data_IF_589269259218
#
_entry.id   IF_589269259218
#
_cell.length_a   1.000
_cell.length_b   1.000
_cell.length_c   1.000
_cell.angle_alpha   90.00
_cell.angle_beta   90.00
_cell.angle_gamma   90.00
#
_symmetry.space_group_name_H-M   'P 1'
#
loop_
_entity.id
_entity.type
_entity.pdbx_description
1 polymer ?
#
# COMPACT_ATOMS: atom_id res chain seq x y z
N UNK A 1 15.23 -6.77 35.73
CA UNK A 1 14.15 -7.49 35.26
C UNK A 1 14.57 -9.24 36.35
N UNK A 2 13.60 -9.43 36.77
CA UNK A 2 13.43 -10.28 37.35
C UNK A 2 12.87 -11.65 36.60
N UNK A 3 13.24 -13.20 36.85
CA UNK A 3 13.05 -13.96 36.42
C UNK A 3 11.30 -13.91 35.75
N UNK A 4 10.78 -14.05 36.99
CA UNK A 4 8.96 -13.61 36.46
C UNK A 4 9.09 -12.54 35.94
N UNK A 5 9.31 -11.16 35.80
CA UNK A 5 8.88 -10.23 34.80
C UNK A 5 9.38 -10.64 33.33
N UNK A 6 10.61 -11.35 33.48
CA UNK A 6 10.89 -12.18 31.93
C UNK A 6 9.51 -13.11 31.32
N UNK A 7 9.47 -14.11 32.15
CA UNK A 7 8.32 -14.51 32.03
C UNK A 7 7.23 -14.45 31.54
N UNK A 8 6.32 -13.50 32.25
CA UNK A 8 5.59 -12.45 31.82
C UNK A 8 5.22 -12.02 30.66
N UNK A 9 6.86 -11.11 30.27
CA UNK A 9 6.98 -10.65 29.03
C UNK A 9 6.68 -11.27 27.53
N UNK A 10 7.79 -12.92 28.27
CA UNK A 10 7.52 -13.66 26.62
C UNK A 10 6.44 -14.56 26.96
N UNK A 11 5.37 -14.75 27.70
CA UNK A 11 4.35 -15.09 27.67
C UNK A 11 3.13 -14.52 26.99
N UNK A 12 3.24 -12.90 27.38
CA UNK A 12 2.11 -11.83 26.66
C UNK A 12 2.42 -11.91 25.09
N UNK A 13 4.05 -12.24 24.98
CA UNK A 13 4.48 -11.80 23.81
C UNK A 13 4.44 -13.15 22.92
N UNK A 14 4.22 -13.95 23.33
CA UNK A 14 3.99 -15.58 22.82
C UNK A 14 2.66 -15.37 22.59
N UNK A 15 1.59 -15.10 23.21
CA UNK A 15 0.62 -15.25 23.24
C UNK A 15 -0.17 -14.56 21.95
N UNK A 16 0.14 -12.98 22.01
CA UNK A 16 0.41 -12.09 20.96
C UNK A 16 0.85 -12.59 18.94
N UNK A 17 1.93 -13.82 19.30
CA UNK A 17 2.13 -14.21 18.06
C UNK A 17 1.66 -15.72 17.73
N UNK A 18 1.21 -16.54 18.78
CA UNK A 18 0.16 -17.39 18.18
C UNK A 18 -0.81 -16.93 17.81
N UNK A 19 -1.43 -15.95 18.30
CA UNK A 19 -2.40 -15.12 18.11
C UNK A 19 -2.96 -14.20 16.77
N UNK A 20 -1.62 -14.03 16.00
CA UNK A 20 -1.15 -13.61 14.75
C UNK A 20 -0.95 -14.50 13.52
N UNK A 21 0.05 -15.77 14.09
CA UNK A 21 -0.29 -16.84 13.10
C UNK A 21 -1.00 -17.70 12.75
N UNK A 22 -1.97 -18.06 14.31
CA UNK A 22 -2.89 -18.88 14.00
C UNK A 22 -3.85 -18.82 12.76
N UNK A 23 -4.10 -17.55 12.42
CA UNK A 23 -5.27 -17.52 11.40
C UNK A 23 -4.71 -18.38 10.20
N UNK A 24 -3.32 -17.57 10.08
CA UNK A 24 -2.29 -18.22 8.86
C UNK A 24 -2.19 -19.65 8.79
N UNK A 25 -1.86 -20.38 9.47
CA UNK A 25 -1.85 -21.65 9.72
C UNK A 25 -3.25 -22.51 9.68
N UNK A 26 -4.31 -22.02 10.41
CA UNK A 26 -5.75 -22.53 9.96
C UNK A 26 -6.03 -22.15 8.48
N UNK A 27 -6.26 -21.23 7.88
CA UNK A 27 -6.22 -21.08 6.61
C UNK A 27 -5.35 -22.10 5.80
N UNK A 28 -4.11 -22.51 6.07
CA UNK A 28 -3.31 -23.71 5.07
C UNK A 28 -4.10 -25.06 5.58
N UNK A 29 -4.09 -25.35 6.80
CA UNK A 29 -4.59 -26.63 7.36
C UNK A 29 -6.09 -26.84 7.00
N UNK A 30 -6.70 -26.07 6.73
CA UNK A 30 -8.11 -26.43 6.60
C UNK A 30 -8.13 -26.22 5.09
N UNK A 31 -7.13 -25.96 3.95
CA UNK A 31 -7.84 -26.11 2.58
C UNK A 31 -7.59 -27.30 1.79
N UNK A 32 -8.39 -27.87 1.66
CA UNK A 32 -8.61 -29.42 1.49
C UNK A 32 -8.57 -30.02 0.00
N UNK A 33 -8.15 -28.39 -0.73
CA UNK A 33 -8.20 -29.08 -2.19
C UNK A 33 -7.68 -27.56 -2.85
N UNK A 34 -6.66 -27.58 -2.68
CA UNK A 34 -5.58 -25.57 -3.16
C UNK A 34 -5.86 -26.09 -4.91
N UNK A 35 -5.92 -27.12 -5.71
CA UNK A 35 -5.91 -27.59 -7.01
C UNK A 35 -7.15 -27.17 -7.59
N UNK A 36 -8.10 -27.62 -7.08
CA UNK A 36 -9.48 -27.54 -7.57
C UNK A 36 -9.92 -26.20 -7.03
N UNK A 37 -9.44 -25.49 -6.02
CA UNK A 37 -9.16 -24.45 -6.10
C UNK A 37 -9.14 -22.85 -7.18
N UNK A 38 -7.63 -23.55 -7.42
CA UNK A 38 -7.06 -22.58 -8.11
C UNK A 38 -7.23 -22.51 -9.60
N UNK A 39 -8.04 -23.75 -9.82
CA UNK A 39 -9.03 -23.85 -11.22
C UNK A 39 -9.91 -23.03 -11.41
N UNK A 40 -10.53 -22.62 -10.36
CA UNK A 40 -11.57 -21.31 -10.61
C UNK A 40 -11.28 -20.39 -11.55
N UNK A 41 -12.05 -20.18 -12.64
CA UNK A 41 -11.93 -19.18 -13.50
C UNK A 41 -12.11 -17.34 -13.44
N UNK A 42 -12.21 -17.34 -11.86
CA UNK A 42 -12.02 -15.99 -10.90
C UNK A 42 -10.53 -15.65 -11.01
N UNK A 43 -9.71 -16.77 -10.43
CA UNK A 43 -8.42 -16.65 -9.79
C UNK A 43 -7.54 -16.15 -10.63
N UNK A 44 -7.33 -16.37 -12.32
CA UNK A 44 -6.46 -15.76 -13.16
C UNK A 44 -6.75 -14.49 -13.63
N UNK A 45 -7.84 -14.04 -13.64
CA UNK A 45 -8.23 -12.45 -14.41
C UNK A 45 -7.99 -11.41 -12.93
N UNK A 46 -8.31 -11.55 -11.84
CA UNK A 46 -8.19 -11.48 -10.49
C UNK A 46 -6.64 -10.94 -9.81
N UNK A 47 -6.09 -11.76 -10.16
CA UNK A 47 -4.64 -11.89 -9.90
C UNK A 47 -3.80 -10.79 -10.82
N UNK A 48 -4.54 -11.12 -11.81
CA UNK A 48 -3.62 -9.95 -12.83
C UNK A 48 -4.23 -8.90 -12.86
N UNK A 49 -5.03 -8.22 -12.35
CA UNK A 49 -5.77 -7.12 -12.51
C UNK A 49 -5.24 -6.71 -11.37
N UNK A 50 -5.37 -7.33 -9.98
CA UNK A 50 -4.87 -6.85 -8.67
C UNK A 50 -3.36 -6.39 -8.69
N UNK A 51 -2.29 -6.97 -9.49
CA UNK A 51 -1.14 -7.24 -9.61
C UNK A 51 -0.71 -6.15 -10.64
N UNK A 52 -1.72 -6.06 -11.80
CA UNK A 52 -1.22 -4.87 -12.44
C UNK A 52 -1.58 -3.10 -12.00
N UNK A 53 -2.99 -3.49 -11.03
CA UNK A 53 -3.41 -1.97 -11.14
C UNK A 53 -2.51 -1.71 -9.77
N UNK A 54 -2.60 -2.70 -8.67
CA UNK A 54 -1.36 -2.03 -7.77
C UNK A 54 0.13 -1.61 -7.72
N UNK A 55 0.91 -2.29 -9.06
CA UNK A 55 1.87 -1.83 -9.41
C UNK A 55 2.06 -0.64 -10.20
N UNK A 56 0.82 -0.14 -10.78
CA UNK A 56 0.63 1.33 -11.34
C UNK A 56 0.10 2.07 -10.25
N UNK A 57 -0.56 1.69 -9.02
CA UNK A 57 -0.72 2.64 -8.25
C UNK A 57 0.80 2.78 -7.41
N UNK A 58 1.28 1.61 -7.43
CA UNK A 58 2.52 2.21 -6.70
C UNK A 58 3.39 3.01 -7.24
N UNK A 59 3.73 2.76 -8.46
CA UNK A 59 4.62 3.79 -9.68
C UNK A 59 4.06 4.93 -9.58
N UNK A 60 2.39 5.10 -9.49
CA UNK A 60 1.71 6.92 -9.68
C UNK A 60 2.53 7.09 -7.45
N UNK A 61 2.22 6.55 -6.84
CA UNK A 61 2.32 7.18 -5.55
C UNK A 61 4.34 7.45 -5.21
N UNK A 62 5.33 6.53 -5.88
CA UNK A 62 6.14 7.01 -5.71
C UNK A 62 7.00 7.90 -6.58
N UNK A 63 6.24 8.28 -7.88
CA UNK A 63 6.43 9.33 -8.77
C UNK A 63 6.11 10.37 -7.97
N UNK A 64 4.92 10.90 -7.67
CA UNK A 64 4.50 11.77 -7.15
C UNK A 64 4.45 11.76 -5.63
N UNK A 65 4.64 11.37 -5.01
CA UNK A 65 4.90 11.20 -3.30
C UNK A 65 6.47 11.53 -3.32
N UNK A 66 7.44 11.16 -3.64
CA UNK A 66 8.86 11.14 -3.55
C UNK A 66 9.64 12.87 -3.84
N UNK A 67 8.44 13.57 -4.85
CA UNK A 67 8.78 14.82 -4.76
C UNK A 67 7.72 15.92 -3.77
N UNK A 68 6.82 15.35 -3.42
CA UNK A 68 5.90 16.08 -2.09
C UNK A 68 6.91 15.76 -0.99
N UNK A 69 7.30 14.88 -0.41
CA UNK A 69 7.88 14.17 0.55
C UNK A 69 9.54 15.08 0.41
N UNK A 70 10.03 15.05 -0.31
CA UNK A 70 11.32 15.86 -0.69
C UNK A 70 10.86 17.49 -0.04
N UNK A 71 10.19 18.06 -0.76
CA UNK A 71 9.21 19.30 -0.40
C UNK A 71 9.18 19.45 0.89
N UNK A 72 8.00 18.81 1.68
CA UNK A 72 7.80 18.66 2.67
C UNK A 72 9.07 18.56 4.30
N UNK A 73 9.99 18.03 3.73
CA UNK A 73 11.14 17.48 4.80
C UNK A 73 11.97 18.93 4.87
N UNK A 74 11.80 19.77 4.79
CA UNK A 74 12.40 21.78 5.26
C UNK A 74 11.40 22.19 5.18
N UNK A 75 10.17 21.95 4.88
CA UNK A 75 8.72 23.22 5.06
C UNK A 75 8.65 23.41 6.62
N UNK A 76 8.53 24.34 6.76
CA UNK A 76 8.37 25.04 8.17
C UNK A 76 6.56 25.77 8.14
N UNK A 77 6.05 25.76 9.66
CA UNK A 77 4.91 26.77 9.33
C UNK A 77 3.56 26.19 9.78
N UNK A 78 2.68 26.73 9.69
CA UNK A 78 1.16 26.01 9.67
C UNK A 78 0.85 24.94 8.28
N UNK A 79 1.10 25.86 7.15
CA UNK A 79 0.75 25.41 6.11
C UNK A 79 1.44 23.90 5.43
N UNK A 80 2.88 23.91 6.12
CA UNK A 80 3.08 22.64 6.36
C UNK A 80 2.85 21.35 6.91
N UNK A 81 2.60 22.02 7.83
CA UNK A 81 1.30 20.83 9.08
C UNK A 81 0.42 20.63 8.64
N UNK A 82 -0.61 21.57 7.86
CA UNK A 82 -1.87 21.20 7.50
C UNK A 82 -1.92 20.01 6.24
N UNK A 83 -0.77 20.45 4.71
CA UNK A 83 -0.42 19.64 4.32
C UNK A 83 0.20 17.85 4.52
N UNK A 84 0.61 18.23 5.60
CA UNK A 84 1.22 16.37 6.04
C UNK A 84 -0.39 16.09 6.67
N UNK A 85 -1.10 16.82 7.45
CA UNK A 85 -2.63 16.67 7.98
C UNK A 85 -3.07 15.95 6.75
N UNK A 86 -3.71 16.44 5.73
CA UNK A 86 -4.18 16.22 4.52
C UNK A 86 -3.46 14.38 4.14
N UNK A 87 -2.52 14.95 3.35
CA UNK A 87 -2.14 13.43 3.44
C UNK A 87 -2.14 12.68 4.23
N UNK A 88 -2.00 12.70 5.20
CA UNK A 88 -1.68 11.68 6.57
C UNK A 88 -3.80 11.07 6.50
N UNK A 89 -5.18 11.95 5.99
CA UNK A 89 -6.26 11.74 6.48
C UNK A 89 -6.47 10.38 5.61
N UNK A 90 -5.96 9.71 4.65
CA UNK A 90 -6.65 8.78 4.05
C UNK A 90 -6.33 7.34 5.36
N UNK A 91 -4.81 7.33 5.91
CA UNK A 91 -5.19 6.36 7.26
C UNK A 91 -6.65 6.31 8.28
N UNK A 92 -6.91 7.42 8.76
CA UNK A 92 -7.82 7.22 9.51
C UNK A 92 -9.41 7.60 8.81
N UNK A 93 -9.21 7.58 7.68
CA UNK A 93 -10.95 7.52 7.18
C UNK A 93 -10.67 5.94 6.41
N UNK A 94 -12.11 5.40 7.16
CA UNK A 94 -12.81 3.88 7.17
C UNK A 94 -12.37 3.89 5.19
N UNK A 95 -12.31 2.64 5.07
CA UNK A 95 -12.11 2.58 3.73
C UNK A 95 -13.38 2.66 2.45
N UNK A 96 -14.36 2.01 3.22
CA UNK A 96 -15.70 2.43 2.48
C UNK A 96 -15.94 3.74 2.24
N UNK A 97 -15.71 4.92 3.56
CA UNK A 97 -16.63 5.76 3.47
C UNK A 97 -14.88 6.59 2.54
N UNK A 98 -14.04 6.34 2.48
CA UNK A 98 -12.47 6.58 1.28
C UNK A 98 -13.11 6.51 -0.02
N UNK A 99 -13.85 5.30 -0.52
CA UNK A 99 -14.55 4.94 -1.64
C UNK A 99 -15.93 5.94 -1.74
N UNK A 100 -17.07 6.12 -1.19
CA UNK A 100 -18.29 6.76 -1.21
C UNK A 100 -17.55 8.41 -1.52
N UNK A 101 -16.60 8.80 -0.62
CA UNK A 101 -15.72 10.33 -1.29
C UNK A 101 -15.06 10.70 -2.27
N UNK A 102 -14.62 9.51 -2.51
CA UNK A 102 -14.20 8.88 -4.36
C UNK A 102 -15.17 9.07 -5.44
N UNK A 103 -16.23 8.11 -4.83
CA UNK A 103 -17.13 8.45 -6.02
C UNK A 103 -18.21 9.61 -6.22
N UNK A 104 -18.71 10.93 -4.85
CA UNK A 104 -19.11 11.66 -4.67
C UNK A 104 -18.08 13.00 -4.86
N UNK A 105 -16.86 12.27 -5.41
CA UNK A 105 -15.79 13.65 -6.36
C UNK A 105 -15.63 13.31 -7.84
N UNK A 106 -15.37 12.36 -7.88
CA UNK A 106 -14.89 11.46 -9.24
C UNK A 106 -15.84 11.15 -10.37
N UNK A 107 -17.51 10.57 -9.39
CA UNK A 107 -18.76 9.76 -10.20
C UNK A 107 -19.41 10.79 -10.85
N UNK A 108 -20.23 10.42 -11.81
CA UNK A 108 -20.79 10.69 -13.23
C UNK A 108 -21.80 12.23 -12.44
N UNK A 109 -21.86 12.02 -10.92
CA UNK A 109 -22.81 13.71 -11.07
C UNK A 109 -21.81 13.83 -9.56
N UNK A 110 -20.35 13.63 -9.72
CA UNK A 110 -19.34 14.62 -8.69
C UNK A 110 -18.86 15.28 -9.44
N UNK A 111 -18.39 16.34 -7.89
CA UNK A 111 -17.71 17.53 -8.24
C UNK A 111 -17.01 17.58 -9.41
N UNK A 112 -15.55 16.87 -9.83
CA UNK A 112 -15.14 16.58 -10.54
C UNK A 112 -15.33 16.23 -12.14
N UNK A 113 -16.11 14.74 -11.94
CA UNK A 113 -16.30 13.51 -12.55
C UNK A 113 -17.71 14.10 -13.57
N UNK A 114 -18.39 15.14 -13.17
CA UNK A 114 -19.64 15.88 -13.50
C UNK A 114 -19.15 16.74 -15.17
N UNK A 115 -17.42 17.32 -15.66
CA UNK A 115 -16.90 18.26 -15.68
C UNK A 115 -15.90 17.73 -17.09
N UNK A 116 -15.45 16.31 -16.16
CA UNK A 116 -13.89 15.99 -16.68
C UNK A 116 -13.98 14.56 -17.48
N UNK A 117 -15.65 13.94 -17.34
CA UNK A 117 -15.77 12.36 -17.44
C UNK A 117 -15.42 11.87 -16.16
N UNK A 118 -16.60 10.21 -15.73
CA UNK A 118 -16.56 9.70 -14.54
C UNK A 118 -15.62 8.70 -15.03
N UNK A 119 -14.23 8.10 -14.45
CA UNK A 119 -13.79 7.08 -14.33
C UNK A 119 -14.65 6.23 -13.57
N UNK A 120 -15.48 6.64 -12.69
CA UNK A 120 -16.20 5.38 -12.02
C UNK A 120 -16.27 3.74 -12.26
N UNK A 121 -16.37 2.71 -11.81
CA UNK A 121 -16.50 1.58 -12.53
C UNK A 121 -16.24 1.49 -13.53
N UNK A 122 -14.48 1.35 -13.32
CA UNK A 122 -13.18 1.43 -14.69
C UNK A 122 -12.23 0.63 -13.45
N UNK A 123 -11.05 -0.06 -14.34
CA UNK A 123 -9.91 -0.31 -13.85
C UNK A 123 -9.81 1.05 -13.31
N UNK A 124 -9.60 2.30 -13.76
CA UNK A 124 -8.86 3.82 -13.66
C UNK A 124 -9.82 4.05 -12.07
N UNK A 125 -10.87 3.79 -12.07
CA UNK A 125 -11.23 3.96 -10.40
C UNK A 125 -10.52 2.94 -9.36
N UNK A 126 -10.16 1.65 -9.66
CA UNK A 126 -9.47 1.16 -8.57
C UNK A 126 -7.77 1.47 -8.70
N UNK A 127 -7.38 1.83 -9.91
CA UNK A 127 -6.04 2.72 -9.50
C UNK A 127 -6.04 4.13 -8.49
N UNK A 128 -7.30 4.61 -8.59
CA UNK A 128 -7.51 5.54 -8.23
C UNK A 128 -7.60 5.34 -6.51
N UNK A 129 -8.73 4.27 -6.14
CA UNK A 129 -8.94 3.73 -4.91
C UNK A 129 -7.43 3.33 -4.46
N UNK A 130 -6.92 2.49 -4.94
CA UNK A 130 -5.28 1.82 -4.24
C UNK A 130 -4.88 2.88 -4.20
N UNK A 131 -4.38 4.36 -4.75
CA UNK A 131 -3.54 5.65 -4.93
C UNK A 131 -3.87 6.11 -3.60
N UNK A 132 -4.81 6.38 -3.43
CA UNK A 132 -5.85 6.89 -2.23
C UNK A 132 -5.70 6.72 -1.02
N UNK A 133 -5.71 5.23 -0.91
CA UNK A 133 -5.09 4.46 0.93
C UNK A 133 -3.67 4.22 0.53
N UNK A 134 -3.22 3.94 -0.19
CA UNK A 134 -1.77 3.86 0.29
C UNK A 134 -0.59 4.49 -0.18
N UNK A 135 -1.26 5.83 -0.86
CA UNK A 135 -0.45 6.94 -0.64
C UNK A 135 0.76 7.73 0.78
N UNK A 136 -0.42 7.30 1.60
CA UNK A 136 0.00 8.16 2.83
C UNK A 136 1.53 7.22 3.28
N UNK A 137 1.36 5.93 3.29
CA UNK A 137 2.18 5.11 3.89
C UNK A 137 3.60 5.22 2.85
N UNK A 138 3.61 5.59 1.96
CA UNK A 138 4.74 6.03 1.08
C UNK A 138 5.36 7.27 1.44
N UNK A 139 4.67 8.48 1.43
CA UNK A 139 4.92 9.39 1.56
C UNK A 139 5.48 9.97 3.00
N UNK A 140 5.20 9.25 4.54
CA UNK A 140 5.09 9.53 5.45
C UNK A 140 6.74 8.04 5.63
N UNK A 141 6.86 7.59 4.79
CA UNK A 141 8.57 6.75 5.18
C UNK A 141 9.05 7.62 4.30
N UNK A 142 8.91 8.08 2.94
CA UNK A 142 10.24 8.94 2.31
C UNK A 142 10.06 10.24 3.24
N UNK A 143 8.94 10.98 3.55
CA UNK A 143 9.30 12.12 4.35
C UNK A 143 10.73 11.94 5.54
N UNK A 144 10.37 10.92 6.50
CA UNK A 144 11.04 10.39 7.36
C UNK A 144 12.41 10.06 6.69
N UNK A 145 13.03 9.19 5.88
CA UNK A 145 14.17 8.87 5.33
C UNK A 145 14.75 10.16 4.53
N UNK A 146 14.04 11.36 3.74
CA UNK A 146 14.51 12.22 3.30
C UNK A 146 15.08 13.37 4.87
N UNK A 147 14.13 13.52 5.76
CA UNK A 147 14.68 14.33 7.26
C UNK A 147 15.42 13.76 8.09
N UNK A 148 16.13 12.38 7.44
CA UNK A 148 17.71 12.15 8.38
C UNK A 148 18.54 11.85 7.63
N UNK A 149 18.41 12.59 5.88
CA UNK A 149 20.06 12.99 5.39
C UNK A 149 20.32 14.29 6.33
N UNK A 150 21.68 14.24 5.88
CA UNK A 150 22.25 15.27 6.86
C UNK A 150 22.46 16.11 6.33
N UNK A 151 21.57 17.71 6.16
CA UNK A 151 21.30 18.55 5.90
C UNK A 151 22.79 19.37 5.11
N UNK A 152 23.85 19.30 5.80
CA UNK A 152 25.09 19.43 6.09
C UNK A 152 25.62 19.04 4.23
N UNK A 153 25.23 18.06 3.74
CA UNK A 153 25.78 16.96 2.73
C UNK A 153 24.80 17.85 1.72
N UNK A 154 23.62 18.38 1.88
CA UNK A 154 22.95 19.04 0.82
C UNK A 154 23.47 20.42 0.81
N UNK A 155 24.02 21.41 1.77
CA UNK A 155 24.72 22.58 1.49
C UNK A 155 25.80 22.27 0.95
N UNK A 156 26.60 21.37 1.27
CA UNK A 156 28.14 21.50 0.61
C UNK A 156 27.75 20.96 -0.93
N UNK A 157 26.35 20.15 -0.85
CA UNK A 157 26.72 20.28 -2.75
C UNK A 157 26.29 21.22 -2.91
N UNK A 158 25.35 22.07 -2.80
CA UNK A 158 25.19 23.34 -3.33
C UNK A 158 26.05 24.44 -3.01
N UNK A 159 27.17 24.55 -2.72
CA UNK A 159 28.45 25.65 -2.43
C UNK A 159 29.38 24.88 -3.49
N UNK A 160 29.32 23.77 -4.14
CA UNK A 160 29.89 23.22 -5.12
C UNK A 160 28.98 23.35 -6.46
N UNK A 161 28.02 24.47 -6.42
CA UNK A 161 26.79 24.70 -7.82
C UNK A 161 26.18 23.58 -8.45
N UNK A 162 25.63 22.16 -7.05
CA UNK A 162 24.69 21.84 -7.51
C UNK A 162 22.99 22.20 -7.49
N UNK A 163 22.20 22.11 -8.67
CA UNK A 163 20.86 22.45 -8.64
C UNK A 163 20.15 21.80 -7.39
N UNK A 164 18.91 22.23 -7.14
CA UNK A 164 18.35 21.51 -6.34
C UNK A 164 18.27 20.38 -7.03
N UNK A 165 17.53 19.97 -8.14
CA UNK A 165 16.93 18.34 -8.58
C UNK A 165 18.47 17.61 -8.71
N UNK A 166 19.55 18.22 -9.08
CA UNK A 166 20.66 16.95 -9.32
C UNK A 166 21.02 16.87 -7.70
N UNK A 167 20.81 17.68 -6.56
CA UNK A 167 21.17 17.64 -5.28
C UNK A 167 20.08 16.59 -4.41
N UNK A 168 18.19 16.48 -5.22
CA UNK A 168 17.71 15.64 -4.76
C UNK A 168 17.88 13.99 -5.58
N UNK A 169 18.47 13.91 -6.75
CA UNK A 169 19.12 12.87 -7.33
C UNK A 169 20.11 12.47 -7.04
N UNK A 170 21.03 13.02 -6.90
CA UNK A 170 22.37 12.32 -6.61
C UNK A 170 23.05 12.40 -5.49
N UNK A 171 22.38 12.99 -4.23
CA UNK A 171 22.64 12.84 -2.62
C UNK A 171 21.57 12.19 -2.08
N UNK A 172 20.43 13.03 -2.37
CA UNK A 172 19.72 12.49 -1.38
C UNK A 172 18.76 11.57 -1.07
N UNK A 173 18.44 11.02 -2.68
CA UNK A 173 17.60 9.78 -3.07
C UNK A 173 18.55 8.88 -2.87
N UNK A 174 20.23 8.84 -3.15
CA UNK A 174 20.66 7.61 -2.93
C UNK A 174 20.52 8.05 -1.39
N UNK A 175 20.72 8.15 -0.30
CA UNK A 175 20.87 8.32 1.02
C UNK A 175 19.89 7.64 1.63
N UNK A 176 18.60 8.42 0.89
CA UNK A 176 17.14 7.80 1.57
C UNK A 176 16.59 6.54 1.20
N UNK A 177 17.39 5.98 -0.31
CA UNK A 177 16.73 5.09 -0.61
C UNK A 177 16.37 3.40 0.18
N UNK A 178 17.10 3.37 1.22
CA UNK A 178 16.52 2.58 2.19
C UNK A 178 14.69 2.48 2.49
N UNK A 179 14.72 3.90 3.24
CA UNK A 179 13.45 4.32 3.55
C UNK A 179 12.39 4.82 2.52
N UNK A 180 12.95 5.23 1.53
CA UNK A 180 11.91 4.97 0.32
C UNK A 180 11.66 3.47 -0.13
N UNK A 181 12.20 2.31 -0.18
CA UNK A 181 12.06 0.99 -0.46
C UNK A 181 11.15 1.00 0.74
N UNK A 182 11.07 1.18 1.63
CA UNK A 182 10.82 0.31 2.74
C UNK A 182 9.17 0.97 2.71
N UNK A 183 8.42 2.09 2.68
CA UNK A 183 7.76 3.07 2.35
C UNK A 183 7.22 2.57 1.26
N UNK A 184 7.47 2.01 0.03
CA UNK A 184 7.10 1.73 -1.18
C UNK A 184 6.59 0.01 -0.69
N UNK A 185 7.17 -0.72 -0.18
CA UNK A 185 7.27 -1.77 -0.14
C UNK A 185 5.56 -1.93 0.71
N UNK A 186 5.44 -0.69 2.15
CA UNK A 186 4.25 -0.46 2.57
C UNK A 186 2.88 -0.23 2.15
N UNK A 187 3.39 0.72 1.39
CA UNK A 187 1.92 1.46 0.19
C UNK A 187 1.82 0.33 -0.74
N UNK A 188 2.61 -0.28 -1.34
CA UNK A 188 2.52 -1.95 -1.98
C UNK A 188 1.44 -3.12 -1.63
N UNK A 189 2.29 -3.11 -0.29
CA UNK A 189 1.00 -4.05 0.65
C UNK A 189 -0.34 -3.70 1.34
N UNK A 190 0.02 -1.94 1.18
CA UNK A 190 -1.59 -1.92 1.71
C UNK A 190 -2.89 -1.53 0.46
N UNK A 191 -2.14 -1.12 -0.45
CA UNK A 191 -2.70 -1.33 -2.09
C UNK A 191 -3.28 -2.63 -2.55
N UNK A 192 -2.50 -3.77 -2.11
CA UNK A 192 -2.80 -5.01 -2.70
C UNK A 192 -3.72 -5.84 -1.69
N UNK A 193 -3.89 -5.24 -0.44
CA UNK A 193 -5.07 -5.79 0.21
C UNK A 193 -5.98 -4.63 -0.02
N UNK A 194 -6.41 -3.62 -0.68
CA UNK A 194 -7.46 -2.94 -0.61
C UNK A 194 -9.13 -3.40 -1.32
N UNK A 195 -9.91 -2.87 -0.33
CA UNK A 195 -11.06 -3.79 -0.70
C UNK A 195 -12.19 -2.86 -0.69
N UNK A 196 -12.39 -1.84 0.20
CA UNK A 196 -13.69 -1.33 0.93
C UNK A 196 -13.60 -0.10 -0.18
N UNK A 197 -12.56 0.61 -0.71
CA UNK A 197 -12.71 1.96 -1.46
C UNK A 197 -13.10 1.46 -2.92
N UNK A 198 -12.38 0.53 -3.18
CA UNK A 198 -12.15 -0.01 -4.54
C UNK A 198 -13.66 -0.80 -4.52
N UNK A 199 -14.45 -1.43 -3.36
CA UNK A 199 -15.77 -2.13 -4.05
C UNK A 199 -16.64 -0.20 -3.90
N UNK A 200 -16.48 0.77 -3.26
CA UNK A 200 -17.87 1.44 -2.91
C UNK A 200 -17.59 2.19 -4.32
N UNK A 201 -16.13 2.45 -5.22
CA UNK A 201 -15.91 3.50 -6.14
C UNK A 201 -16.01 2.38 -7.14
N UNK A 202 -15.03 1.67 -7.32
CA UNK A 202 -15.27 0.84 -8.68
C UNK A 202 -15.64 -0.74 -9.06
N UNK A 203 -16.81 -0.31 -7.83
CA UNK A 203 -17.74 -1.78 -8.01
C UNK A 203 -17.20 -3.21 -7.94
N UNK A 204 -17.63 -4.26 -8.35
CA UNK A 204 -17.09 -5.70 -8.44
C UNK A 204 -17.69 -6.28 -9.73
N UNK A 205 -16.70 -5.58 -10.80
CA UNK A 205 -17.23 -6.41 -12.24
C UNK A 205 -16.04 -7.28 -12.69
N UNK A 206 -16.30 -8.97 -12.98
CA UNK A 206 -15.43 -9.87 -13.00
C UNK A 206 -14.50 -9.12 -14.25
N UNK A 207 -13.71 -9.16 -14.63
CA UNK A 207 -12.32 -8.77 -15.70
C UNK A 207 -11.95 -7.26 -15.70
N UNK A 208 -13.06 -6.32 -15.14
CA UNK A 208 -12.78 -5.19 -14.91
C UNK A 208 -12.39 -4.68 -14.07
N UNK A 209 -12.57 -4.70 -12.49
CA UNK A 209 -12.28 -4.11 -11.42
C UNK A 209 -12.79 -4.62 -9.96
N UNK A 210 -12.58 -6.21 -10.54
CA UNK A 210 -12.87 -6.94 -9.66
C UNK A 210 -11.19 -8.01 -9.41
N UNK A 211 -10.64 -7.18 -7.80
CA UNK A 211 -9.75 -7.44 -7.83
C UNK A 211 -9.38 -8.83 -6.84
N UNK A 212 -8.56 -9.01 -6.66
CA UNK A 212 -7.94 -10.46 -5.47
C UNK A 212 -8.97 -10.32 -4.53
N UNK A 213 -9.20 -9.70 -3.64
CA UNK A 213 -10.03 -8.79 -2.21
C UNK A 213 -11.25 -9.06 -2.48
N UNK A 214 -11.84 -8.41 -3.50
CA UNK A 214 -13.13 -8.71 -4.18
C UNK A 214 -13.35 -10.24 -4.68
N UNK A 215 -12.51 -10.70 -5.72
CA UNK A 215 -12.72 -12.17 -6.37
C UNK A 215 -13.21 -12.80 -4.83
N UNK A 216 -12.07 -12.90 -3.90
CA UNK A 216 -12.52 -13.71 -2.54
C UNK A 216 -13.56 -13.46 -1.51
N UNK A 217 -14.01 -12.41 -1.59
CA UNK A 217 -15.53 -11.61 -1.25
C UNK A 217 -16.55 -12.55 -2.26
N UNK A 218 -16.46 -12.42 -3.19
CA UNK A 218 -17.42 -13.07 -4.05
C UNK A 218 -17.40 -14.63 -3.67
N UNK A 219 -16.17 -15.12 -4.48
CA UNK A 219 -16.00 -16.68 -4.09
C UNK A 219 -16.54 -17.07 -2.23
N UNK A 220 -16.44 -16.58 -1.45
CA UNK A 220 -17.22 -16.54 -0.49
C UNK A 220 -18.40 -17.20 -0.14
N UNK A 221 -19.58 -16.53 -0.84
CA UNK A 221 -20.73 -16.60 -1.18
C UNK A 221 -21.07 -18.29 -1.70
N UNK A 222 -20.04 -18.55 -2.76
CA UNK A 222 -20.36 -19.46 -3.84
C UNK A 222 -19.27 -20.76 -3.99
N UNK A 223 -18.29 -20.26 -3.51
CA UNK A 223 -17.20 -21.30 -3.94
C UNK A 223 -15.93 -21.33 -2.58
N UNK A 224 -16.24 -21.91 -1.73
CA UNK A 224 -15.19 -21.85 -0.62
C UNK A 224 -13.70 -22.02 -0.46
N UNK A 225 -13.99 -23.29 -1.91
CA UNK A 225 -12.21 -23.72 -2.34
C UNK A 225 -11.70 -22.55 -3.38
N UNK A 226 -12.69 -21.81 -4.00
CA UNK A 226 -11.81 -20.84 -4.98
C UNK A 226 -11.59 -19.72 -3.48
N UNK A 227 -12.11 -19.51 -2.68
CA UNK A 227 -11.71 -18.03 -1.89
C UNK A 227 -10.49 -19.01 -1.06
N UNK A 228 -10.49 -19.89 -0.30
CA UNK A 228 -9.57 -20.33 0.38
C UNK A 228 -7.87 -20.73 -0.47
N UNK A 229 -7.85 -21.12 -1.87
CA UNK A 229 -7.03 -20.61 -3.01
C UNK A 229 -6.63 -19.86 -2.58
N UNK A 230 -7.20 -18.68 -3.53
CA UNK A 230 -7.41 -17.58 -3.74
C UNK A 230 -6.46 -16.45 -2.08
N UNK A 231 -6.93 -16.98 -1.37
CA UNK A 231 -6.49 -15.85 0.23
C UNK A 231 -4.83 -16.72 0.11
N UNK A 232 -4.85 -17.87 -0.21
CA UNK A 232 -3.61 -18.17 -0.04
C UNK A 232 -2.38 -17.88 -0.99
N UNK A 233 -2.66 -17.57 -2.36
CA UNK A 233 -2.06 -17.22 -3.26
C UNK A 233 -1.85 -15.46 -2.58
N UNK A 234 -2.56 -14.65 -2.19
CA UNK A 234 -2.69 -13.16 -2.12
C UNK A 234 -1.42 -13.25 -0.84
N UNK A 235 -1.64 -13.99 0.51
CA UNK A 235 -0.81 -14.50 1.37
C UNK A 235 0.40 -15.00 0.79
N UNK A 236 1.00 -15.65 -0.05
CA UNK A 236 1.98 -15.69 -0.71
C UNK A 236 2.56 -14.88 -1.25
N UNK A 237 1.93 -13.82 -2.58
CA UNK A 237 2.39 -12.86 -3.08
C UNK A 237 2.48 -11.82 -2.37
N UNK A 238 1.83 -11.32 -0.96
CA UNK A 238 2.55 -10.69 0.01
C UNK A 238 3.54 -10.74 0.70
N UNK A 239 3.94 -12.64 1.33
CA UNK A 239 4.98 -12.58 1.81
C UNK A 239 6.72 -12.81 1.22
N UNK A 240 6.42 -12.93 -0.45
CA UNK A 240 7.48 -13.03 -1.35
C UNK A 240 7.73 -11.56 -1.65
N UNK A 241 6.75 -10.55 -1.64
CA UNK A 241 7.17 -9.40 -1.81
C UNK A 241 7.85 -9.22 -0.44
N UNK A 242 7.48 -9.28 0.89
CA UNK A 242 8.06 -8.83 1.59
C UNK A 242 9.43 -9.05 2.10
N UNK A 243 9.60 -10.44 1.99
CA UNK A 243 11.08 -11.10 2.02
C UNK A 243 12.04 -10.27 0.69
N UNK A 244 11.30 -10.00 -0.61
CA UNK A 244 12.17 -9.26 -1.71
C UNK A 244 12.62 -7.98 -1.33
N UNK A 245 11.54 -7.35 -0.62
CA UNK A 245 12.02 -5.95 0.01
C UNK A 245 12.64 -5.96 1.29
N UNK A 246 12.30 -6.85 2.47
CA UNK A 246 13.75 -7.48 2.99
C UNK A 246 15.34 -7.65 3.33
N UNK A 247 14.98 -8.38 1.87
CA UNK A 247 16.96 -9.02 1.49
C UNK A 247 17.02 -7.48 0.49
N UNK A 248 16.57 -6.84 -0.13
CA UNK A 248 16.77 -5.25 -0.55
C UNK A 248 17.56 -4.70 0.02
N UNK A 249 16.55 -3.96 1.00
CA UNK A 249 17.43 -3.12 2.14
C UNK A 249 18.73 -3.95 3.24
N UNK A 250 18.55 -5.31 3.42
CA UNK A 250 20.01 -5.92 3.91
C UNK A 250 20.89 -5.77 3.02
N UNK A 251 21.09 -5.09 1.75
CA UNK A 251 21.96 -5.01 0.46
C UNK A 251 22.29 -3.35 0.90
N UNK A 252 21.48 -2.69 1.13
CA UNK A 252 21.86 -1.23 1.05
C UNK A 252 22.31 -0.46 2.44
N UNK A 253 22.12 -0.96 3.49
CA UNK A 253 22.56 -1.14 4.93
C UNK A 253 24.31 -1.11 4.91
#
# INVERSE_FOLDING_TARGET
>A
MSRAQHLLVAALGGALAIFLVLPLVALVATTSDLAAGLASPLVAPALRLSLLTTLVSLAIVVVLGTPLAWALRSARGPLARVVETIVQLPIVVPPAVAGVALLLAFGRRGLVGSWLGSPAFTTVAVVMAEVFVSAPFFVQAALGAFRRVDERLIVVARTFGASPLRVLVRVALPLAAPGLLAGAAMSWARALGEFGATLMFAGNLEGVTQTMPLAIYTAMESDLRAAQAMSIVLVLVASVLFVAMRTLLRRTS
#
